data_IF_918980799613
#
_entry.id   IF_918980799613
#
_cell.length_a   1.000
_cell.length_b   1.000
_cell.length_c   1.000
_cell.angle_alpha   90.00
_cell.angle_beta   90.00
_cell.angle_gamma   90.00
#
_symmetry.space_group_name_H-M   'P 1'
#
loop_
_entity.id
_entity.type
_entity.pdbx_description
1 polymer ?
#
# COMPACT_ATOMS: atom_id res chain seq x y z
N UNK A 1 -16.19 12.82 -64.53
CA UNK A 1 -17.83 12.84 -65.45
C UNK A 1 -18.07 13.76 -65.89
N UNK A 2 -17.87 13.97 -67.24
CA UNK A 2 -18.43 15.05 -68.22
C UNK A 2 -19.20 14.23 -69.08
N UNK A 3 -20.38 14.77 -69.04
CA UNK A 3 -21.41 14.11 -70.15
C UNK A 3 -22.79 14.90 -69.68
N UNK A 4 -22.67 16.27 -70.13
CA UNK A 4 -23.73 17.23 -70.18
C UNK A 4 -23.38 18.36 -71.13
N UNK A 5 -23.27 18.05 -72.09
CA UNK A 5 -23.26 18.40 -73.82
C UNK A 5 -22.85 17.97 -74.77
N UNK A 6 -24.43 17.23 -74.82
CA UNK A 6 -24.56 16.58 -76.44
C UNK A 6 -26.39 16.69 -76.29
N UNK A 7 -26.24 18.18 -76.16
CA UNK A 7 -28.05 18.49 -76.71
C UNK A 7 -28.24 19.53 -77.14
N UNK A 8 -27.29 19.97 -78.16
CA UNK A 8 -27.56 21.42 -78.92
C UNK A 8 -27.90 20.85 -80.45
N UNK A 9 -28.92 19.91 -80.75
CA UNK A 9 -29.01 19.36 -82.00
C UNK A 9 -30.85 19.54 -82.29
N UNK A 10 -31.15 20.23 -81.12
CA UNK A 10 -32.50 20.15 -81.19
C UNK A 10 -33.66 21.72 -81.46
N UNK A 11 -32.91 22.63 -81.82
CA UNK A 11 -33.49 24.04 -82.40
C UNK A 11 -34.37 24.12 -83.38
N UNK A 12 -34.71 22.77 -84.20
CA UNK A 12 -35.45 22.90 -85.09
C UNK A 12 -36.61 21.80 -85.00
N UNK A 13 -36.17 20.75 -83.73
CA UNK A 13 -37.30 19.99 -83.68
C UNK A 13 -37.91 20.80 -82.48
N UNK A 14 -37.69 22.01 -81.77
CA UNK A 14 -38.61 22.83 -80.39
C UNK A 14 -39.40 23.39 -81.62
N UNK A 15 -39.85 23.52 -82.91
CA UNK A 15 -40.92 24.12 -83.82
C UNK A 15 -42.11 23.41 -84.61
N UNK A 16 -42.07 22.34 -83.96
CA UNK A 16 -42.79 20.79 -84.61
C UNK A 16 -43.38 20.25 -83.51
N UNK A 17 -43.88 20.49 -82.31
CA UNK A 17 -45.20 20.33 -81.90
C UNK A 17 -45.90 20.76 -81.31
N UNK A 18 -47.05 20.63 -82.47
CA UNK A 18 -48.14 20.93 -82.47
C UNK A 18 -49.08 20.36 -81.04
N UNK A 19 -49.80 21.77 -80.31
CA UNK A 19 -50.92 21.20 -79.62
C UNK A 19 -50.48 20.37 -78.43
N UNK A 20 -49.98 20.48 -77.08
CA UNK A 20 -50.82 20.29 -75.90
C UNK A 20 -51.08 21.35 -75.00
N UNK A 21 -51.96 21.91 -74.74
CA UNK A 21 -52.97 22.75 -73.80
C UNK A 21 -52.04 23.79 -73.53
N UNK A 22 -52.14 24.67 -73.72
CA UNK A 22 -51.49 25.87 -72.88
C UNK A 22 -52.24 26.15 -71.94
N UNK A 23 -52.32 26.25 -70.20
CA UNK A 23 -52.28 26.72 -69.48
C UNK A 23 -52.83 28.40 -69.34
N UNK A 24 -53.52 28.97 -69.31
CA UNK A 24 -54.35 30.57 -69.94
C UNK A 24 -53.79 31.51 -69.35
N UNK A 25 -51.92 31.51 -69.19
CA UNK A 25 -51.39 32.34 -69.28
C UNK A 25 -49.59 32.34 -69.90
N UNK A 26 -49.13 33.53 -71.00
CA UNK A 26 -48.41 33.77 -71.93
C UNK A 26 -47.31 33.68 -70.96
N UNK A 27 -45.84 33.86 -71.69
CA UNK A 27 -44.54 34.10 -71.22
C UNK A 27 -44.60 34.39 -69.75
N UNK A 28 -44.79 35.41 -69.78
CA UNK A 28 -45.26 36.15 -68.04
C UNK A 28 -45.70 35.57 -67.38
N UNK A 29 -46.53 34.22 -67.73
CA UNK A 29 -47.48 33.34 -66.41
C UNK A 29 -46.02 32.46 -65.81
N UNK A 30 -44.97 32.29 -67.05
CA UNK A 30 -44.21 31.13 -66.97
C UNK A 30 -42.76 31.97 -66.23
N UNK A 31 -42.86 33.20 -66.24
CA UNK A 31 -41.69 33.74 -65.53
C UNK A 31 -42.08 33.93 -64.17
N UNK A 32 -43.24 33.81 -63.70
CA UNK A 32 -43.80 34.40 -62.41
C UNK A 32 -43.75 32.65 -61.58
N UNK A 33 -44.05 32.03 -62.69
CA UNK A 33 -43.80 30.50 -61.72
C UNK A 33 -42.59 30.01 -61.42
N UNK A 34 -41.65 30.10 -62.36
CA UNK A 34 -40.37 30.32 -62.15
C UNK A 34 -39.34 30.96 -60.60
N UNK A 35 -39.87 32.53 -61.24
CA UNK A 35 -39.63 32.95 -60.05
C UNK A 35 -40.26 32.89 -58.50
N UNK A 36 -41.30 32.20 -58.56
CA UNK A 36 -42.16 31.29 -57.02
C UNK A 36 -40.91 30.30 -56.80
N UNK A 37 -40.71 29.70 -57.85
CA UNK A 37 -39.64 28.29 -57.62
C UNK A 37 -38.69 28.75 -57.17
N UNK A 38 -38.13 29.40 -57.62
CA UNK A 38 -36.91 29.75 -57.51
C UNK A 38 -36.43 30.60 -55.84
N UNK A 39 -37.72 31.36 -55.82
CA UNK A 39 -37.70 31.68 -53.86
C UNK A 39 -38.01 30.76 -53.17
N UNK A 40 -38.93 29.77 -53.59
CA UNK A 40 -38.90 28.22 -52.80
C UNK A 40 -37.70 27.21 -52.52
N UNK A 41 -36.65 27.34 -53.84
CA UNK A 41 -35.82 27.09 -53.28
C UNK A 41 -34.51 27.23 -52.38
N UNK A 42 -34.52 28.78 -52.76
CA UNK A 42 -33.68 29.40 -51.58
C UNK A 42 -34.10 29.45 -50.58
N UNK A 43 -35.52 29.48 -50.05
CA UNK A 43 -36.02 29.04 -48.89
C UNK A 43 -35.49 28.35 -48.46
N UNK A 44 -35.74 27.14 -49.03
CA UNK A 44 -35.28 25.70 -48.45
C UNK A 44 -33.82 25.17 -48.60
N UNK A 45 -32.78 25.87 -49.08
CA UNK A 45 -31.59 26.00 -49.08
C UNK A 45 -31.23 26.77 -48.03
N UNK A 46 -31.75 27.55 -47.61
CA UNK A 46 -31.31 28.67 -46.04
C UNK A 46 -31.92 27.73 -45.39
N UNK A 47 -33.09 27.34 -44.89
CA UNK A 47 -33.77 26.40 -43.76
C UNK A 47 -32.30 24.88 -43.78
N UNK A 48 -31.73 24.70 -44.92
CA UNK A 48 -30.73 23.45 -44.41
C UNK A 48 -29.84 24.12 -44.25
N UNK A 49 -28.91 25.05 -44.87
CA UNK A 49 -27.94 25.91 -44.22
C UNK A 49 -27.67 25.95 -42.69
N UNK A 50 -29.39 26.30 -42.08
CA UNK A 50 -29.35 27.34 -40.68
C UNK A 50 -28.95 25.48 -40.02
N UNK A 51 -30.37 24.56 -40.63
CA UNK A 51 -29.94 23.21 -40.09
C UNK A 51 -28.43 22.55 -39.71
N UNK A 52 -27.75 22.76 -40.73
CA UNK A 52 -26.60 21.91 -40.91
C UNK A 52 -25.41 22.93 -39.95
N UNK A 53 -25.75 24.36 -39.85
CA UNK A 53 -24.82 25.00 -38.84
C UNK A 53 -25.15 24.81 -37.64
N UNK A 54 -26.36 24.55 -36.97
CA UNK A 54 -26.87 23.92 -35.70
C UNK A 54 -26.37 22.39 -35.57
N UNK A 55 -25.88 22.11 -36.42
CA UNK A 55 -25.85 20.73 -35.95
C UNK A 55 -24.20 20.47 -36.23
N UNK A 56 -23.49 21.12 -36.86
CA UNK A 56 -21.90 21.48 -36.54
C UNK A 56 -21.86 22.18 -35.06
N UNK A 57 -23.02 22.83 -34.98
CA UNK A 57 -21.91 23.94 -33.18
C UNK A 57 -22.78 22.40 -32.12
N UNK A 58 -23.74 21.62 -32.57
CA UNK A 58 -24.36 20.74 -31.80
C UNK A 58 -22.82 19.40 -32.16
N UNK A 59 -22.21 19.19 -32.80
CA UNK A 59 -21.16 18.05 -33.04
C UNK A 59 -19.65 18.96 -32.10
N UNK A 60 -19.53 19.98 -32.30
CA UNK A 60 -18.43 20.84 -31.48
C UNK A 60 -18.50 20.51 -30.26
N UNK A 61 -19.90 21.15 -29.57
CA UNK A 61 -20.51 21.17 -28.16
C UNK A 61 -20.37 19.41 -27.45
N UNK A 62 -20.71 18.76 -28.18
CA UNK A 62 -20.02 17.34 -27.62
C UNK A 62 -18.57 16.68 -27.95
N UNK A 63 -18.05 17.27 -29.17
CA UNK A 63 -16.52 17.38 -29.21
C UNK A 63 -15.80 17.68 -28.26
N UNK A 64 -16.41 19.01 -27.39
CA UNK A 64 -15.50 19.17 -26.30
C UNK A 64 -15.74 18.67 -24.74
N UNK A 65 -17.06 18.41 -24.61
CA UNK A 65 -17.29 17.62 -23.69
C UNK A 65 -16.82 16.06 -24.03
N UNK A 66 -16.57 15.56 -24.59
CA UNK A 66 -15.53 14.23 -24.85
C UNK A 66 -14.10 14.38 -25.08
N UNK A 67 -13.65 15.97 -25.12
CA UNK A 67 -12.08 15.69 -25.19
C UNK A 67 -12.37 16.30 -23.41
N UNK A 68 -13.00 16.83 -22.86
CA UNK A 68 -13.22 16.84 -21.54
C UNK A 68 -12.75 15.89 -20.31
N UNK A 69 -13.66 14.81 -20.85
CA UNK A 69 -13.76 13.33 -20.01
C UNK A 69 -12.73 12.42 -20.69
N UNK A 70 -12.24 12.74 -21.26
CA UNK A 70 -10.36 12.11 -21.93
C UNK A 70 -9.32 12.83 -20.85
N UNK A 71 -9.36 13.82 -20.61
CA UNK A 71 -8.87 14.69 -19.96
C UNK A 71 -9.07 14.23 -18.64
N UNK A 72 -10.05 13.88 -17.81
CA UNK A 72 -10.18 13.99 -16.48
C UNK A 72 -10.00 12.26 -16.29
N UNK A 73 -10.26 11.70 -17.74
CA UNK A 73 -9.81 9.81 -17.44
C UNK A 73 -8.41 9.90 -17.20
N UNK A 74 -7.35 10.76 -17.78
CA UNK A 74 -6.31 10.77 -17.93
C UNK A 74 -5.77 10.94 -16.56
N UNK A 75 -6.18 12.27 -15.83
CA UNK A 75 -5.70 12.04 -14.95
C UNK A 75 -6.18 11.42 -13.60
N UNK A 76 -7.25 10.64 -13.79
CA UNK A 76 -7.55 10.05 -12.71
C UNK A 76 -6.48 8.49 -12.63
N UNK A 77 -5.75 8.15 -14.43
CA UNK A 77 -5.18 7.05 -14.76
C UNK A 77 -3.99 7.04 -14.00
N UNK A 78 -3.54 8.73 -14.04
CA UNK A 78 -2.09 9.05 -13.46
C UNK A 78 -2.50 8.92 -11.67
N UNK A 79 -3.40 9.28 -10.90
CA UNK A 79 -3.70 9.23 -10.13
C UNK A 79 -3.31 7.51 -8.98
N UNK A 80 -4.15 6.91 -9.89
CA UNK A 80 -4.50 5.81 -9.68
C UNK A 80 -2.84 4.88 -9.92
N UNK A 81 -1.94 5.08 -10.92
CA UNK A 81 -0.40 4.65 -10.94
C UNK A 81 0.02 5.49 -9.40
N UNK A 82 -0.07 6.20 -8.98
CA UNK A 82 0.70 6.93 -7.76
C UNK A 82 0.21 6.19 -6.68
N UNK A 83 -0.56 6.00 -6.15
CA UNK A 83 -1.71 4.95 -5.47
C UNK A 83 -1.12 3.44 -5.69
N UNK A 84 -0.88 2.95 -6.94
CA UNK A 84 -0.35 1.60 -6.76
C UNK A 84 0.89 2.00 -6.28
N UNK A 85 1.78 2.43 -6.51
CA UNK A 85 3.52 3.47 -5.71
C UNK A 85 3.09 3.30 -4.56
N UNK A 86 2.35 4.20 -4.21
CA UNK A 86 2.52 4.49 -2.49
C UNK A 86 1.77 3.01 -1.72
N UNK A 87 0.76 2.22 -2.40
CA UNK A 87 0.37 0.86 -2.15
C UNK A 87 1.74 0.13 -1.60
N UNK A 88 2.73 -0.43 -2.71
CA UNK A 88 3.31 -0.77 -3.01
C UNK A 88 4.43 -0.46 -1.91
N UNK A 89 4.83 0.75 -1.46
CA UNK A 89 5.82 0.92 -0.82
C UNK A 89 5.34 0.99 0.68
N UNK A 90 4.18 0.81 0.96
CA UNK A 90 3.47 1.00 2.27
C UNK A 90 3.53 -0.36 2.32
N UNK A 91 3.43 -1.45 1.47
CA UNK A 91 3.86 -2.98 1.48
C UNK A 91 4.76 -3.44 1.76
N UNK A 92 6.14 -2.62 1.55
CA UNK A 92 7.59 -2.59 1.33
C UNK A 92 7.66 -2.79 2.80
N UNK A 93 7.44 -1.62 3.51
CA UNK A 93 7.51 -1.41 4.74
C UNK A 93 6.86 -2.31 5.59
N UNK A 94 5.33 -2.38 5.80
CA UNK A 94 5.06 -3.38 6.33
C UNK A 94 5.65 -4.72 6.33
N UNK A 95 6.37 -5.69 5.31
CA UNK A 95 7.28 -6.49 5.19
C UNK A 95 8.49 -6.53 6.06
N UNK A 96 9.17 -5.03 6.06
CA UNK A 96 10.00 -4.85 6.74
C UNK A 96 9.85 -4.95 8.20
N UNK A 97 8.67 -4.32 8.77
CA UNK A 97 8.12 -4.45 10.09
C UNK A 97 7.85 -5.87 10.56
N UNK A 98 7.36 -6.85 9.63
CA UNK A 98 7.40 -8.08 10.20
C UNK A 98 8.58 -8.74 10.52
N UNK A 99 9.29 -8.37 9.72
CA UNK A 99 10.85 -9.56 9.59
C UNK A 99 11.30 -8.61 10.99
N UNK A 100 11.30 -7.38 11.19
CA UNK A 100 12.10 -7.21 12.66
C UNK A 100 11.21 -7.79 13.77
N UNK A 101 9.91 -7.62 13.92
CA UNK A 101 8.72 -8.21 14.47
C UNK A 101 9.18 -9.62 14.80
N UNK A 102 9.74 -10.82 13.75
CA UNK A 102 9.97 -12.07 13.56
C UNK A 102 11.67 -12.14 14.80
N UNK A 103 12.25 -11.06 14.78
CA UNK A 103 13.68 -10.67 15.12
C UNK A 103 13.58 -10.67 16.50
N UNK A 104 12.80 -9.78 16.99
CA UNK A 104 12.80 -9.37 18.53
C UNK A 104 12.01 -10.27 19.21
N UNK A 105 11.03 -11.03 18.51
CA UNK A 105 10.06 -12.32 19.12
C UNK A 105 11.43 -13.09 19.03
N UNK A 106 12.17 -13.63 18.21
CA UNK A 106 13.49 -14.85 18.51
C UNK A 106 14.17 -14.57 19.61
N UNK A 107 14.29 -13.01 19.62
CA UNK A 107 15.56 -13.02 20.54
C UNK A 107 14.88 -12.97 22.17
N UNK A 108 13.90 -12.54 22.25
CA UNK A 108 12.94 -12.45 23.19
C UNK A 108 12.57 -14.17 23.89
N UNK A 109 12.32 -14.95 22.90
CA UNK A 109 12.38 -16.78 23.19
C UNK A 109 13.68 -17.19 23.62
N UNK A 110 15.01 -16.76 23.17
CA UNK A 110 16.04 -16.93 23.42
C UNK A 110 16.30 -16.39 24.81
N UNK A 111 15.99 -14.84 24.93
CA UNK A 111 16.41 -14.83 26.33
C UNK A 111 15.79 -14.99 27.71
N UNK A 112 14.34 -15.65 27.24
CA UNK A 112 13.30 -16.44 27.76
C UNK A 112 14.17 -17.97 28.19
N UNK A 113 14.70 -18.55 27.07
CA UNK A 113 15.42 -19.95 27.44
C UNK A 113 16.65 -19.52 28.38
N UNK A 114 17.09 -18.96 28.37
CA UNK A 114 18.62 -19.04 29.18
C UNK A 114 18.24 -18.21 30.97
N UNK A 115 17.06 -17.04 30.89
CA UNK A 115 16.51 -17.15 31.88
C UNK A 115 15.77 -18.43 32.73
N UNK A 116 15.28 -19.61 31.68
CA UNK A 116 14.84 -20.77 32.38
C UNK A 116 15.92 -21.90 33.04
N UNK A 117 16.97 -21.79 31.86
CA UNK A 117 18.11 -22.82 32.67
C UNK A 117 19.06 -21.84 33.73
N UNK A 118 19.16 -20.65 33.93
CA UNK A 118 19.73 -20.09 34.92
C UNK A 118 18.74 -20.45 36.18
N UNK A 119 17.76 -20.05 36.26
CA UNK A 119 16.62 -20.20 37.38
C UNK A 119 16.97 -21.65 37.48
N UNK A 120 16.82 -22.70 36.77
CA UNK A 120 17.09 -24.13 37.33
C UNK A 120 18.66 -24.67 37.85
N UNK A 121 19.60 -23.97 37.28
CA UNK A 121 20.66 -23.82 37.92
C UNK A 121 21.01 -23.19 39.56
N UNK A 122 20.05 -22.03 39.62
CA UNK A 122 19.62 -21.72 40.95
C UNK A 122 18.63 -22.25 41.61
N UNK A 123 17.67 -22.85 41.06
CA UNK A 123 17.55 -23.90 41.85
C UNK A 123 17.61 -25.18 42.28
N UNK A 124 18.54 -25.81 41.45
CA UNK A 124 19.70 -26.89 42.15
C UNK A 124 20.55 -26.51 43.20
N UNK A 125 21.31 -25.34 43.08
CA UNK A 125 22.05 -24.71 43.66
C UNK A 125 21.50 -24.39 45.43
N UNK A 126 20.25 -24.30 44.86
CA UNK A 126 19.48 -23.62 46.49
C UNK A 126 18.95 -25.15 47.43
N UNK A 127 19.16 -25.82 46.57
CA UNK A 127 18.46 -27.16 47.48
C UNK A 127 19.72 -27.80 48.15
N UNK A 128 20.65 -27.83 47.62
CA UNK A 128 22.07 -28.25 48.03
C UNK A 128 22.62 -27.09 49.13
N UNK A 129 22.32 -25.86 49.16
CA UNK A 129 22.51 -25.25 50.46
C UNK A 129 21.91 -25.68 51.46
N UNK A 130 20.21 -25.51 50.95
CA UNK A 130 19.30 -26.32 51.53
C UNK A 130 19.56 -27.05 53.12
N UNK A 131 20.52 -28.82 52.11
CA UNK A 131 20.82 -29.75 52.89
C UNK A 131 22.29 -29.58 53.44
N UNK A 132 22.92 -28.35 52.61
CA UNK A 132 23.81 -28.15 53.40
C UNK A 132 23.84 -27.44 55.10
N UNK A 133 22.92 -26.55 55.09
CA UNK A 133 22.03 -25.77 55.84
C UNK A 133 22.15 -26.42 57.31
N UNK A 134 21.31 -27.73 56.70
CA UNK A 134 20.80 -28.80 57.61
C UNK A 134 21.61 -29.63 58.24
N UNK A 135 23.11 -29.96 57.50
CA UNK A 135 24.13 -30.64 57.65
C UNK A 135 25.26 -30.00 58.42
N UNK A 136 25.59 -28.49 58.29
CA UNK A 136 26.62 -27.56 58.90
C UNK A 136 25.90 -26.30 59.45
N UNK A 137 26.43 -25.73 60.38
CA UNK A 137 26.04 -24.52 61.22
C UNK A 137 27.53 -23.72 60.70
N UNK A 138 27.19 -23.16 60.16
CA UNK A 138 28.11 -21.68 59.91
C UNK A 138 27.93 -20.82 60.85
N UNK A 139 29.06 -19.95 61.82
CA UNK A 139 28.91 -18.87 62.12
C UNK A 139 30.22 -18.01 62.16
N UNK A 140 29.59 -16.82 61.78
CA UNK A 140 30.92 -15.34 61.28
C UNK A 140 31.63 -15.47 62.23
N UNK A 141 33.09 -15.21 62.62
CA UNK A 141 33.76 -15.17 63.70
C UNK A 141 33.68 -13.66 63.66
N UNK A 142 34.75 -13.11 62.29
CA UNK A 142 34.91 -11.54 62.00
C UNK A 142 34.80 -11.26 61.12
N UNK A 143 34.25 -9.80 60.42
CA UNK A 143 34.29 -9.70 59.07
C UNK A 143 35.12 -8.32 59.22
N UNK A 144 36.26 -8.04 58.44
CA UNK A 144 37.01 -7.07 58.21
C UNK A 144 36.98 -6.59 56.92
N UNK A 145 37.52 -5.35 56.60
CA UNK A 145 37.75 -4.88 55.15
C UNK A 145 38.54 -5.36 53.83
N UNK A 146 38.99 -6.55 54.42
CA UNK A 146 40.24 -7.75 53.39
C UNK A 146 40.04 -8.93 54.07
N UNK A 147 39.56 -9.59 54.99
CA UNK A 147 39.63 -10.72 55.87
C UNK A 147 37.79 -11.58 56.56
N UNK A 148 37.56 -12.51 56.06
CA UNK A 148 36.24 -12.83 56.37
C UNK A 148 36.60 -14.55 57.68
N UNK A 149 36.49 -14.42 58.22
CA UNK A 149 36.68 -15.42 59.32
C UNK A 149 35.37 -16.31 59.88
N UNK A 150 35.19 -17.48 59.34
CA UNK A 150 34.10 -18.00 59.46
C UNK A 150 34.69 -19.85 60.18
N UNK A 151 33.75 -20.03 61.30
CA UNK A 151 33.42 -21.04 61.85
C UNK A 151 31.99 -22.26 61.14
N UNK A 152 32.92 -23.41 60.65
CA UNK A 152 31.80 -24.33 60.48
C UNK A 152 31.80 -25.68 60.99
N UNK A 153 30.65 -26.14 62.04
CA UNK A 153 30.13 -27.15 62.44
C UNK A 153 29.47 -28.54 61.82
N UNK A 154 29.58 -29.81 61.68
CA UNK A 154 29.05 -30.53 61.38
C UNK A 154 27.78 -30.74 62.16
N UNK A 155 26.74 -31.00 61.80
CA UNK A 155 25.14 -31.47 62.30
C UNK A 155 24.86 -32.91 61.51
N UNK A 156 25.43 -33.90 62.25
CA UNK A 156 25.07 -35.20 61.73
C UNK A 156 23.41 -35.59 61.45
N UNK A 157 22.84 -36.31 60.98
CA UNK A 157 21.05 -36.37 61.39
C UNK A 157 20.78 -37.35 62.07
N UNK A 158 21.81 -38.23 62.49
CA UNK A 158 21.96 -39.31 63.33
C UNK A 158 23.00 -39.50 64.03
N UNK A 159 23.42 -39.06 65.42
CA UNK A 159 23.83 -39.76 66.22
C UNK A 159 23.67 -39.17 67.50
N UNK A 160 23.45 -40.61 68.53
CA UNK A 160 23.74 -40.36 69.94
C UNK A 160 24.86 -39.42 69.92
N UNK A 161 25.04 -38.13 71.05
CA UNK A 161 25.82 -37.47 71.17
C UNK A 161 27.17 -37.99 71.55
N UNK A 162 28.00 -38.65 70.96
CA UNK A 162 29.33 -39.10 71.12
C UNK A 162 30.48 -38.94 69.98
N UNK A 163 30.27 -38.47 68.61
CA UNK A 163 31.15 -38.13 68.08
C UNK A 163 30.71 -36.19 67.80
N UNK A 164 31.23 -35.24 68.69
CA UNK A 164 30.96 -34.04 67.88
C UNK A 164 32.63 -33.71 67.60
N UNK A 165 32.26 -33.69 65.90
CA UNK A 165 33.55 -33.29 65.03
C UNK A 165 33.99 -32.16 65.70
N UNK A 166 34.99 -31.97 65.35
CA UNK A 166 35.95 -30.62 65.66
C UNK A 166 35.25 -29.36 64.74
N UNK A 167 35.44 -28.17 65.16
CA UNK A 167 34.96 -27.25 64.40
C UNK A 167 35.68 -26.50 62.79
N UNK A 168 35.89 -26.56 61.81
CA UNK A 168 36.37 -26.10 61.15
C UNK A 168 36.50 -24.68 61.44
N UNK A 169 37.74 -23.81 61.25
CA UNK A 169 37.76 -22.62 61.17
C UNK A 169 38.59 -22.14 59.77
N UNK A 170 37.87 -21.22 59.16
CA UNK A 170 38.27 -20.62 57.70
C UNK A 170 38.83 -19.45 57.77
N UNK A 171 39.84 -18.93 57.37
CA UNK A 171 39.48 -17.64 56.91
C UNK A 171 40.32 -17.37 55.77
N UNK A 172 39.20 -16.55 55.62
CA UNK A 172 39.58 -15.88 53.48
C UNK A 172 39.59 -14.22 53.44
N UNK A 173 40.88 -14.07 53.25
CA UNK A 173 41.57 -13.02 52.94
C UNK A 173 41.85 -12.81 51.35
N UNK A 174 41.00 -11.10 51.22
CA UNK A 174 40.94 -10.38 50.19
C UNK A 174 41.96 -9.39 49.37
N UNK A 175 42.49 -8.96 48.19
CA UNK A 175 43.11 -7.83 47.76
C UNK A 175 42.79 -6.99 46.94
N UNK A 176 43.08 -5.85 46.66
CA UNK A 176 42.08 -5.06 45.77
C UNK A 176 42.58 -5.33 44.52
N UNK A 177 43.45 -6.68 43.92
CA UNK A 177 43.74 -7.11 42.80
C UNK A 177 42.48 -8.37 42.87
N UNK A 178 41.60 -8.58 43.04
CA UNK A 178 40.69 -9.35 42.99
C UNK A 178 41.27 -10.78 43.60
N UNK A 179 42.64 -11.14 43.96
CA UNK A 179 42.78 -12.27 44.04
C UNK A 179 42.52 -12.77 45.72
N UNK A 180 41.91 -14.16 46.04
CA UNK A 180 41.33 -14.45 47.21
C UNK A 180 41.74 -15.60 47.79
N UNK A 181 42.52 -15.77 49.06
CA UNK A 181 43.57 -16.42 49.72
C UNK A 181 42.22 -17.15 50.91
N UNK A 182 42.05 -18.37 50.82
CA UNK A 182 41.64 -19.29 51.46
C UNK A 182 42.53 -20.21 52.47
N UNK A 183 42.61 -19.58 54.14
CA UNK A 183 43.30 -20.72 54.98
C UNK A 183 42.40 -21.39 56.26
#
# INVERSE_FOLDING_TARGET
MMSLVEGLESAQQLMTQAGTSQPEGGARGRWKALKAESRSWVEQTEDLLWSLQDRIQQVHSRRQKVSELIQDLDHRKQQSVQLRESLSKAQKALQSCDLQLGQLRARAEEGRRQLTERQQVGDKLQVQLSVLQELMQCHLLSIDQSELSVELRPRPPCSDQTSELDPLRLSVSWSQGDHFQLQ
#
